data_IF_854624830515
#
_entry.id   IF_854624830515
#
_cell.length_a   1.000
_cell.length_b   1.000
_cell.length_c   1.000
_cell.angle_alpha   90.00
_cell.angle_beta   90.00
_cell.angle_gamma   90.00
#
_symmetry.space_group_name_H-M   'P 1'
#
loop_
_entity.id
_entity.type
_entity.pdbx_description
1 polymer ?
#
# COMPACT_ATOMS: atom_id res chain seq x y z
N UNK A 1 -5.74 -20.69 -25.67
CA UNK A 1 -5.46 -21.26 -24.75
C UNK A 1 -4.80 -20.11 -23.58
N UNK A 2 -4.74 -20.55 -21.76
CA UNK A 2 -4.22 -19.83 -21.23
C UNK A 2 -2.59 -20.12 -21.21
N UNK A 3 -2.26 -18.59 -21.48
CA UNK A 3 -0.45 -18.61 -21.27
C UNK A 3 0.00 -19.49 -19.98
N UNK A 4 1.58 -20.40 -20.35
CA UNK A 4 1.63 -21.47 -19.03
C UNK A 4 1.88 -20.10 -18.06
N UNK A 5 2.21 -19.09 -18.39
CA UNK A 5 2.46 -18.20 -16.86
C UNK A 5 1.11 -18.18 -15.76
N UNK A 6 -0.42 -17.83 -17.13
CA UNK A 6 -1.12 -17.78 -16.17
C UNK A 6 -1.94 -18.62 -15.60
N UNK A 7 -0.75 -19.97 -15.78
CA UNK A 7 -1.28 -21.28 -15.36
C UNK A 7 -0.71 -21.34 -14.08
N UNK A 8 0.19 -20.82 -13.88
CA UNK A 8 1.19 -20.94 -12.84
C UNK A 8 0.86 -19.93 -11.87
N UNK A 9 0.11 -18.55 -11.86
CA UNK A 9 -0.05 -17.43 -11.34
C UNK A 9 -1.96 -18.15 -10.95
N UNK A 10 -2.54 -19.14 -11.39
CA UNK A 10 -3.51 -19.63 -11.01
C UNK A 10 -3.15 -20.70 -9.80
N UNK A 11 -2.01 -21.72 -10.00
CA UNK A 11 -1.96 -22.45 -9.07
C UNK A 11 -1.74 -21.72 -7.78
N UNK A 12 -0.63 -21.19 -7.88
CA UNK A 12 -0.49 -19.90 -6.84
C UNK A 12 -1.41 -19.27 -6.05
N UNK A 13 -2.73 -18.92 -6.44
CA UNK A 13 -3.35 -18.36 -5.84
C UNK A 13 -4.36 -19.35 -5.25
N UNK A 14 -4.58 -20.51 -5.57
CA UNK A 14 -5.59 -21.92 -5.20
C UNK A 14 -4.66 -22.07 -3.87
N UNK A 15 -3.12 -22.48 -4.09
CA UNK A 15 -2.29 -22.65 -2.67
C UNK A 15 -2.88 -21.83 -1.61
N UNK A 16 -3.18 -20.14 -1.67
CA UNK A 16 -3.18 -19.24 -0.45
C UNK A 16 -4.20 -19.22 -0.03
N UNK A 17 -5.19 -19.71 -0.14
CA UNK A 17 -6.90 -19.67 -0.31
C UNK A 17 -7.64 -20.42 1.42
N UNK A 18 -6.61 -21.65 1.66
CA UNK A 18 -7.06 -22.56 2.71
C UNK A 18 -6.73 -21.74 4.32
N UNK A 19 -5.95 -20.25 4.34
CA UNK A 19 -6.45 -19.94 5.75
C UNK A 19 -7.12 -19.09 6.26
N UNK A 20 -8.42 -19.24 5.96
CA UNK A 20 -9.46 -18.40 6.23
C UNK A 20 -10.19 -18.33 7.97
N UNK A 21 -9.72 -19.42 8.38
CA UNK A 21 -10.25 -19.25 10.10
C UNK A 21 -8.97 -19.72 10.81
N UNK A 22 -9.33 -18.59 11.58
CA UNK A 22 -8.24 -18.10 13.32
C UNK A 22 -7.77 -17.43 13.27
N UNK A 23 -6.75 -16.70 14.26
CA UNK A 23 -6.60 -14.94 14.62
C UNK A 23 -5.89 -14.63 13.56
N UNK A 24 -6.32 -13.62 13.65
CA UNK A 24 -5.48 -12.43 12.59
C UNK A 24 -3.87 -12.43 12.39
N UNK A 25 -3.21 -12.30 13.17
CA UNK A 25 -1.83 -12.41 13.37
C UNK A 25 -1.26 -13.61 12.70
N UNK A 26 -1.28 -14.60 12.65
CA UNK A 26 -0.82 -15.71 11.96
C UNK A 26 -0.79 -15.61 10.33
N UNK A 27 -2.35 -15.20 10.24
CA UNK A 27 -2.81 -14.43 8.85
C UNK A 27 -2.25 -13.56 8.41
N UNK A 28 -1.45 -12.52 9.04
CA UNK A 28 -0.97 -11.16 8.60
C UNK A 28 0.54 -12.21 8.32
N UNK A 29 0.93 -12.53 8.75
CA UNK A 29 2.37 -13.18 8.44
C UNK A 29 2.50 -14.21 7.37
N UNK A 30 1.57 -15.28 7.10
CA UNK A 30 0.90 -16.16 6.31
C UNK A 30 0.77 -15.09 4.55
N UNK A 31 0.05 -13.96 4.97
CA UNK A 31 0.00 -13.47 3.79
C UNK A 31 1.23 -12.58 3.49
N UNK A 32 1.98 -11.92 4.29
CA UNK A 32 3.14 -11.85 3.90
C UNK A 32 4.29 -12.45 3.23
N UNK A 33 4.43 -13.34 3.75
CA UNK A 33 5.57 -14.65 3.17
C UNK A 33 4.20 -14.73 1.68
N UNK A 34 3.31 -15.21 1.62
CA UNK A 34 3.08 -15.45 0.10
C UNK A 34 3.16 -14.70 -0.85
N UNK A 35 2.90 -12.99 -0.60
CA UNK A 35 3.32 -12.06 -1.52
C UNK A 35 4.78 -11.99 -1.51
N UNK A 36 5.08 -12.70 -1.14
CA UNK A 36 6.86 -12.91 -1.44
C UNK A 36 7.23 -13.50 -2.61
N UNK A 37 6.21 -14.59 -2.98
CA UNK A 37 6.43 -15.03 -4.19
C UNK A 37 6.39 -14.27 -5.39
N UNK A 38 5.77 -13.27 -5.26
CA UNK A 38 5.52 -12.19 -6.39
C UNK A 38 6.81 -11.65 -6.71
N UNK A 39 7.75 -12.09 -6.35
CA UNK A 39 9.17 -11.30 -6.42
C UNK A 39 9.65 -10.14 -5.82
N UNK A 40 9.87 -11.00 -3.92
CA UNK A 40 10.94 -10.34 -3.39
C UNK A 40 12.08 -10.10 -3.99
N UNK A 41 12.63 -9.03 -5.50
CA UNK A 41 14.03 -8.92 -5.61
C UNK A 41 14.92 -8.61 -4.83
N UNK A 42 15.11 -9.10 -3.41
CA UNK A 42 16.53 -9.04 -2.65
C UNK A 42 15.69 -7.52 -2.35
N UNK A 43 14.96 -6.62 -2.54
CA UNK A 43 14.65 -4.98 -2.73
C UNK A 43 14.86 -4.80 -1.08
N UNK A 44 15.85 -4.01 -0.58
CA UNK A 44 15.71 -3.89 1.19
C UNK A 44 15.06 -3.00 1.39
N UNK A 45 14.35 -3.12 2.61
CA UNK A 45 13.83 -2.02 3.74
C UNK A 45 14.26 -0.85 3.13
N UNK A 46 13.03 0.07 2.40
CA UNK A 46 13.17 1.69 2.50
C UNK A 46 13.13 2.37 4.22
N UNK A 47 13.75 3.63 3.69
CA UNK A 47 13.29 4.53 4.68
C UNK A 47 12.04 4.32 5.69
N UNK A 48 12.11 3.54 7.15
CA UNK A 48 11.02 4.29 7.82
C UNK A 48 10.31 5.35 8.09
N UNK A 49 9.25 5.73 8.02
CA UNK A 49 8.48 7.38 8.16
C UNK A 49 7.47 7.04 9.20
N UNK A 50 7.50 7.80 10.74
CA UNK A 50 6.07 7.87 11.40
C UNK A 50 5.23 8.83 10.96
N UNK A 51 3.91 8.50 10.86
CA UNK A 51 2.74 9.43 10.66
C UNK A 51 1.43 9.16 12.02
N UNK A 52 1.96 10.29 12.83
CA UNK A 52 0.79 9.94 13.95
C UNK A 52 0.86 8.57 14.16
N UNK A 53 0.05 8.05 14.13
CA UNK A 53 -0.49 6.15 14.97
C UNK A 53 0.10 4.96 13.70
N UNK A 54 0.54 5.35 12.67
CA UNK A 54 0.94 4.71 11.90
C UNK A 54 2.13 5.41 11.45
N UNK A 55 2.55 3.96 10.50
CA UNK A 55 4.03 4.26 9.92
C UNK A 55 4.23 4.19 8.19
N UNK A 56 4.93 4.19 7.80
CA UNK A 56 5.20 4.07 6.23
C UNK A 56 6.29 3.64 5.28
N UNK A 57 6.74 3.52 4.61
CA UNK A 57 8.09 2.61 4.38
C UNK A 57 8.40 3.40 2.63
N UNK A 58 9.29 4.79 2.59
CA UNK A 58 9.68 5.27 1.13
C UNK A 58 10.30 4.22 0.57
N UNK A 59 9.81 4.01 -0.80
CA UNK A 59 10.26 2.96 -2.04
C UNK A 59 10.52 4.33 -2.99
N UNK A 60 12.39 4.44 -3.42
CA UNK A 60 12.67 5.15 -4.40
C UNK A 60 13.17 4.74 -5.38
N UNK A 61 12.87 4.83 -6.64
CA UNK A 61 13.68 4.47 -7.69
C UNK A 61 15.15 5.20 -8.16
N UNK A 62 15.94 4.55 -9.03
CA UNK A 62 17.27 4.97 -9.23
C UNK A 62 17.14 6.42 -9.45
N UNK A 63 15.99 7.26 -10.28
CA UNK A 63 15.51 8.27 -10.84
C UNK A 63 14.57 8.40 -10.70
N UNK A 64 13.89 9.60 -9.88
CA UNK A 64 12.21 10.49 -10.00
C UNK A 64 12.70 11.47 -9.90
N UNK A 65 11.77 11.74 -10.49
CA UNK A 65 10.81 13.70 -10.68
C UNK A 65 10.38 14.56 -9.56
N UNK A 66 10.63 14.34 -8.75
CA UNK A 66 9.52 14.87 -7.38
C UNK A 66 8.60 14.55 -7.03
N UNK A 67 7.96 13.65 -8.24
CA UNK A 67 6.31 13.31 -7.66
C UNK A 67 6.47 11.79 -6.47
N UNK A 68 5.31 11.60 -6.15
CA UNK A 68 5.19 10.68 -5.19
C UNK A 68 3.73 10.23 -5.01
N UNK A 69 3.75 8.83 -5.17
CA UNK A 69 2.57 7.92 -4.84
C UNK A 69 2.40 7.52 -3.49
N UNK A 70 1.59 8.18 -2.91
CA UNK A 70 0.93 7.58 -1.76
C UNK A 70 0.28 6.03 -2.00
N UNK A 71 0.80 4.93 -1.68
CA UNK A 71 0.41 3.55 -1.90
C UNK A 71 -0.25 3.03 -0.89
N UNK A 72 -1.43 2.52 -0.88
CA UNK A 72 -2.56 1.87 -0.31
C UNK A 72 -2.47 0.32 -0.19
N UNK A 73 -1.72 -0.64 0.42
CA UNK A 73 -1.48 -1.82 0.32
C UNK A 73 -3.35 -2.15 0.30
N UNK A 74 -3.57 -3.50 -0.66
CA UNK A 74 -4.27 -4.49 -0.47
C UNK A 74 -4.33 -5.28 1.33
N UNK A 75 -5.00 -6.53 0.63
CA UNK A 75 -5.92 -7.21 2.05
C UNK A 75 -6.90 -7.01 3.17
N UNK A 76 -7.84 -6.62 2.49
CA UNK A 76 -9.04 -6.98 3.17
C UNK A 76 -9.68 -6.02 4.06
N UNK A 77 -8.40 -5.01 4.37
CA UNK A 77 -8.28 -3.97 5.87
C UNK A 77 -7.44 -4.56 6.64
N UNK A 78 -7.03 -5.95 6.77
CA UNK A 78 -7.19 -6.37 7.99
C UNK A 78 -5.42 -7.30 7.84
N UNK A 79 -5.25 -7.39 6.42
CA UNK A 79 -4.24 -8.37 5.80
C UNK A 79 -2.96 -6.98 5.57
N UNK A 80 -1.83 -7.80 5.03
CA UNK A 80 -0.72 -6.88 3.95
C UNK A 80 -0.42 -5.97 4.69
N UNK A 81 0.78 -5.27 3.95
CA UNK A 81 2.17 -4.55 5.29
C UNK A 81 2.72 -3.76 3.67
N UNK A 82 3.73 -2.93 3.99
CA UNK A 82 4.61 -2.20 3.13
C UNK A 82 5.71 -3.35 2.63
N UNK A 83 6.03 -4.26 3.46
CA UNK A 83 6.70 -5.28 2.89
C UNK A 83 6.18 -5.91 2.03
N UNK A 84 4.69 -6.73 1.97
CA UNK A 84 4.29 -8.15 1.53
C UNK A 84 4.06 -7.10 -0.19
N UNK A 85 3.81 -5.87 -0.43
CA UNK A 85 3.39 -5.15 -1.65
C UNK A 85 4.84 -4.55 -1.92
N UNK A 86 5.96 -4.59 -1.40
CA UNK A 86 7.21 -3.90 -2.00
C UNK A 86 7.44 -4.04 -3.52
N UNK A 87 6.82 -5.66 -3.76
CA UNK A 87 7.44 -5.91 -5.25
C UNK A 87 6.82 -4.80 -6.03
N UNK A 88 5.87 -4.76 -6.06
CA UNK A 88 4.24 -3.88 -6.64
C UNK A 88 4.62 -2.34 -6.38
N UNK A 89 4.96 -2.14 -5.00
CA UNK A 89 5.13 -0.95 -4.90
C UNK A 89 6.91 -0.01 -5.56
N UNK A 90 7.60 -0.71 -5.64
CA UNK A 90 9.13 -0.64 -6.57
C UNK A 90 8.71 -0.77 -7.60
N UNK A 91 8.13 -1.67 -8.57
CA UNK A 91 7.72 -1.76 -10.18
C UNK A 91 6.75 -0.64 -9.98
N UNK A 92 5.90 -0.05 -9.32
CA UNK A 92 4.95 1.08 -9.71
C UNK A 92 6.01 2.72 -9.38
N UNK A 93 6.85 2.79 -8.98
CA UNK A 93 7.74 3.93 -8.39
C UNK A 93 9.06 3.95 -9.59
N UNK A 94 9.41 2.42 -9.89
CA UNK A 94 10.21 2.48 -11.20
C UNK A 94 9.34 3.06 -12.59
N UNK A 95 8.36 2.49 -13.00
CA UNK A 95 7.68 3.00 -13.91
C UNK A 95 7.10 4.28 -14.19
N UNK A 96 6.83 5.02 -13.00
CA UNK A 96 6.53 6.22 -13.31
C UNK A 96 7.16 7.26 -12.84
N UNK A 97 8.66 6.83 -12.84
CA UNK A 97 9.48 7.68 -12.28
C UNK A 97 9.11 8.76 -11.31
N UNK A 98 8.64 8.19 -10.57
CA UNK A 98 8.08 8.69 -8.78
C UNK A 98 8.42 7.51 -7.55
N UNK A 99 8.85 8.75 -6.32
CA UNK A 99 8.71 8.10 -5.32
C UNK A 99 7.27 7.20 -4.88
N UNK A 100 7.88 6.14 -3.95
CA UNK A 100 6.25 5.64 -3.41
C UNK A 100 6.04 5.46 -1.86
N UNK A 101 5.03 6.09 -0.76
CA UNK A 101 5.16 6.27 -0.31
C UNK A 101 4.32 5.43 0.78
N UNK A 102 4.39 3.98 1.09
CA UNK A 102 3.78 2.46 1.10
C UNK A 102 3.48 2.51 2.30
N UNK A 103 2.00 3.15 2.57
CA UNK A 103 1.93 3.43 4.02
C UNK A 103 1.26 2.00 4.51
N UNK A 104 2.13 1.68 6.19
CA UNK A 104 1.16 0.25 6.97
C UNK A 104 0.50 1.72 7.62
N UNK A 105 -1.58 1.74 7.11
CA UNK A 105 -2.43 1.74 7.53
C UNK A 105 -2.78 0.94 9.12
N UNK A 106 -3.22 1.46 10.25
CA UNK A 106 -3.81 0.70 10.99
C UNK A 106 -5.02 0.11 10.52
N UNK A 107 -4.96 -1.16 11.44
CA UNK A 107 -6.04 -2.36 10.84
C UNK A 107 -6.90 -3.06 12.08
N UNK A 108 -7.98 -3.62 11.55
CA UNK A 108 -8.42 -4.40 12.08
C UNK A 108 -8.23 -5.84 12.60
N UNK A 109 -8.37 -6.08 13.92
CA UNK A 109 -9.58 -6.16 15.17
C UNK A 109 -8.66 -4.72 15.84
N UNK A 110 -7.63 -4.55 15.97
CA UNK A 110 -7.19 -3.56 16.93
C UNK A 110 -7.38 -2.30 16.13
N UNK A 111 -8.01 -1.76 15.45
CA UNK A 111 -8.24 -0.62 14.84
C UNK A 111 -9.50 -0.06 13.93
N UNK A 112 -10.07 -0.92 14.24
CA UNK A 112 -12.03 -1.04 13.02
C UNK A 112 -12.16 0.29 12.38
N UNK A 113 -12.93 0.02 10.91
CA UNK A 113 -12.70 1.20 10.40
C UNK A 113 -13.62 3.04 11.72
N UNK A 114 -12.88 3.56 10.98
CA UNK A 114 -12.44 4.81 10.07
C UNK A 114 -11.24 4.38 10.34
N UNK A 115 -10.38 3.86 11.14
CA UNK A 115 -8.96 4.27 11.27
C UNK A 115 -7.76 4.32 9.77
N UNK A 116 -8.31 3.31 9.22
CA UNK A 116 -6.78 3.40 7.96
C UNK A 116 -7.52 4.74 6.98
N UNK A 117 -8.58 4.86 6.96
CA UNK A 117 -9.10 6.20 6.02
C UNK A 117 -8.14 7.36 6.98
N UNK A 118 -8.46 7.75 8.16
CA UNK A 118 -7.59 8.23 9.22
C UNK A 118 -6.16 8.76 8.51
N UNK A 119 -5.78 7.64 8.55
CA UNK A 119 -4.23 7.51 8.26
C UNK A 119 -4.20 7.62 7.08
N UNK A 120 -4.47 7.24 5.83
CA UNK A 120 -4.43 7.53 4.64
C UNK A 120 -4.76 9.02 4.37
N UNK A 121 -5.68 10.06 4.74
CA UNK A 121 -5.30 11.32 5.08
C UNK A 121 -4.57 11.88 6.08
N UNK A 122 -4.26 11.15 6.95
CA UNK A 122 -2.86 12.21 7.68
C UNK A 122 -1.58 12.04 6.62
N UNK A 123 -1.48 10.91 6.15
CA UNK A 123 -0.39 10.64 5.27
C UNK A 123 -0.28 11.87 4.01
N UNK A 124 -1.44 11.86 3.16
CA UNK A 124 -1.20 13.05 2.45
C UNK A 124 -1.23 14.21 2.84
N UNK A 125 -1.84 14.96 4.25
CA UNK A 125 -1.57 16.01 4.51
C UNK A 125 -0.30 16.19 4.91
N UNK A 126 0.67 15.47 5.56
CA UNK A 126 1.91 15.29 6.13
C UNK A 126 2.51 15.44 4.82
N UNK A 127 2.77 15.06 3.92
CA UNK A 127 3.36 14.88 2.90
C UNK A 127 2.86 16.89 1.82
N UNK A 128 1.76 17.51 2.28
CA UNK A 128 1.67 18.65 2.19
C UNK A 128 2.24 19.46 2.54
N UNK A 129 2.38 19.06 4.06
CA UNK A 129 2.88 20.00 5.24
C UNK A 129 4.63 19.75 4.62
N UNK A 130 4.83 18.90 4.19
CA UNK A 130 6.35 18.58 3.70
C UNK A 130 7.04 19.45 2.41
N UNK A 131 5.59 20.26 2.18
CA UNK A 131 6.15 21.26 0.60
C UNK A 131 5.82 20.61 -0.50
N UNK A 132 4.59 19.20 -0.81
CA UNK A 132 4.73 18.55 -2.03
C UNK A 132 3.66 19.40 -2.29
N UNK A 133 3.37 20.03 -3.49
CA UNK A 133 2.25 20.34 -4.31
C UNK A 133 1.31 19.43 -4.00
N UNK A 134 0.10 20.03 -4.27
CA UNK A 134 -1.49 18.72 -4.84
C UNK A 134 -1.19 17.73 -5.50
N UNK A 135 -0.71 18.61 -6.72
CA UNK A 135 -1.13 17.97 -8.03
C UNK A 135 0.89 16.80 -8.45
N UNK A 136 1.65 16.74 -7.00
CA UNK A 136 2.89 15.89 -7.23
C UNK A 136 2.31 14.70 -6.50
N UNK A 137 1.40 14.68 -5.78
CA UNK A 137 0.94 13.59 -5.04
C UNK A 137 -0.43 12.48 -5.83
N UNK A 138 -0.20 11.29 -6.22
CA UNK A 138 -0.75 10.74 -6.64
C UNK A 138 -1.66 9.49 -5.41
N UNK A 139 -2.63 9.19 -5.29
CA UNK A 139 -2.96 7.86 -4.59
C UNK A 139 -3.30 6.50 -5.77
N UNK A 140 -2.39 5.72 -5.05
CA UNK A 140 -2.19 4.45 -5.35
C UNK A 140 -2.71 3.41 -4.66
N UNK A 141 -3.67 2.00 -4.78
CA UNK A 141 -3.52 1.16 -4.33
C UNK A 141 -4.13 0.19 -4.70
N UNK A 142 -4.21 -1.34 -4.62
CA UNK A 142 -4.73 -2.64 -4.63
C UNK A 142 -6.02 -2.94 -3.86
N UNK A 143 -6.83 -3.64 -4.32
CA UNK A 143 -8.24 -3.98 -3.88
C UNK A 143 -9.16 -3.44 -2.87
N UNK A 144 -8.89 -3.62 -1.55
CA UNK A 144 -8.89 -2.75 -0.23
C UNK A 144 -7.97 -1.29 -0.21
N UNK A 145 -6.85 -1.32 -0.59
CA UNK A 145 -6.31 -0.46 -0.83
C UNK A 145 -6.76 0.74 -1.99
N UNK A 146 -7.07 0.07 -2.91
CA UNK A 146 -8.07 1.17 -4.13
C UNK A 146 -8.97 1.52 -3.81
N UNK A 147 -9.76 0.74 -2.97
CA UNK A 147 -11.33 1.25 -2.50
C UNK A 147 -10.89 2.65 -1.02
N UNK A 148 -9.46 2.21 -0.18
CA UNK A 148 -9.04 2.95 0.54
C UNK A 148 -8.69 4.53 0.41
N UNK A 149 -7.79 4.22 -1.53
CA UNK A 149 -8.16 5.72 -1.48
C UNK A 149 -9.04 6.43 -2.19
N UNK A 150 -10.09 6.29 -2.74
CA UNK A 150 -11.15 6.75 -2.99
C UNK A 150 -11.83 7.03 -1.67
N UNK A 151 -11.90 6.47 -0.61
CA UNK A 151 -12.45 6.84 0.51
C UNK A 151 -11.48 8.32 1.23
N UNK A 152 -10.53 8.24 1.35
CA UNK A 152 -9.44 8.99 1.25
C UNK A 152 -10.25 10.45 0.53
N UNK A 153 -9.77 10.47 -0.58
CA UNK A 153 -10.41 11.15 -1.31
C UNK A 153 -11.15 12.09 -1.12
N UNK A 154 -12.20 11.22 -1.08
CA UNK A 154 -14.06 11.63 -0.07
C UNK A 154 -13.75 12.73 0.65
N UNK A 155 -13.26 12.29 1.74
CA UNK A 155 -13.01 12.78 3.21
C UNK A 155 -11.63 13.97 2.79
N UNK A 156 -11.04 14.18 1.60
CA UNK A 156 -10.15 15.33 1.90
C UNK A 156 -11.68 16.26 1.11
N UNK A 157 -12.29 16.03 -0.25
CA UNK A 157 -13.02 16.90 -0.30
C UNK A 157 -14.17 17.07 0.35
N UNK A 158 -14.36 16.94 1.20
CA UNK A 158 -15.75 16.79 2.00
C UNK A 158 -15.18 17.80 3.21
N UNK A 159 -13.57 17.68 3.40
CA UNK A 159 -12.82 18.61 4.58
C UNK A 159 -12.64 19.99 3.63
N UNK A 160 -12.28 19.86 2.54
CA UNK A 160 -12.07 21.52 1.94
C UNK A 160 -10.75 21.45 1.64
N UNK A 161 -9.76 20.28 1.73
CA UNK A 161 -8.32 19.77 1.52
C UNK A 161 -7.76 20.12 -0.54
N UNK A 162 -7.24 21.01 -0.54
CA UNK A 162 -6.50 21.17 -2.26
C UNK A 162 -6.20 19.68 -2.59
N UNK A 163 -6.89 18.70 -3.35
CA UNK A 163 -7.20 17.64 -4.06
C UNK A 163 -5.93 17.70 -5.00
N UNK A 164 -5.24 16.40 -4.92
CA UNK A 164 -4.25 16.13 -5.84
C UNK A 164 -4.64 15.87 -7.52
#
# INVERSE_FOLDING_TARGET
>A
MASSELELVRELIGLNWHTRNGDVEPRRVAYDRAQEAFGHLGLPPGETVVIGDCSAEWVRPAQEDGRTLLYLHGGSYALGSPQSHRHLSSALGAAAGAAVLALHYRRPPESPFPAAVEDAVAAYRMLRERGLPPGRITFAGDSAGAGLAVAALQVLRDAGDPLP
#
